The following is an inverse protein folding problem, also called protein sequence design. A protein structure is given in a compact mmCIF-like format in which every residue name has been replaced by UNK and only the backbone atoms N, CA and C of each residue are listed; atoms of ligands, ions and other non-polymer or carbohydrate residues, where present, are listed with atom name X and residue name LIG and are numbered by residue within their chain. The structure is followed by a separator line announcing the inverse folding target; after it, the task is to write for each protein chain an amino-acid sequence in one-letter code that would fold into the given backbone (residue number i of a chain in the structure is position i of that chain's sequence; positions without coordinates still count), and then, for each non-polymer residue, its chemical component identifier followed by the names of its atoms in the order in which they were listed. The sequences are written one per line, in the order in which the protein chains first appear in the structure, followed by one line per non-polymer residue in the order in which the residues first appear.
data_IF_705813178994
#
_entry.id   IF_705813178994
#
_cell.length_a   1.000
_cell.length_b   1.000
_cell.length_c   1.000
_cell.angle_alpha   90.00
_cell.angle_beta   90.00
_cell.angle_gamma   90.00
#
_symmetry.space_group_name_H-M   'P 1'
#
loop_
_entity.id
_entity.type
_entity.pdbx_description
1 polymer ?
#
# COMPACT_ATOMS: atom_id res chain seq x y z
N UNK A 1 6.06 11.05 -11.38
CA UNK A 1 5.55 11.67 -10.95
C UNK A 1 5.39 11.47 -9.09
N UNK A 2 5.49 12.06 -8.19
CA UNK A 2 5.28 11.53 -6.81
C UNK A 2 4.38 12.89 -6.14
N UNK A 3 3.00 12.37 -5.85
CA UNK A 3 2.38 13.30 -5.43
C UNK A 3 1.54 13.16 -3.96
N UNK A 4 1.19 14.02 -2.56
CA UNK A 4 0.67 13.86 -1.68
C UNK A 4 -1.14 14.13 -2.56
N UNK A 5 -2.23 13.09 -1.94
CA UNK A 5 -3.27 14.00 -2.26
C UNK A 5 -4.48 12.87 -1.23
N UNK A 6 -5.03 13.96 -0.52
CA UNK A 6 -6.12 13.09 0.61
C UNK A 6 -5.57 12.27 1.40
N UNK A 7 -4.63 12.35 2.25
CA UNK A 7 -3.38 11.85 2.86
C UNK A 7 -2.97 10.25 2.37
N UNK A 8 -3.16 10.72 1.05
CA UNK A 8 -2.56 9.23 0.58
C UNK A 8 -1.11 9.64 -0.82
N UNK A 9 -0.56 8.94 -0.84
CA UNK A 9 0.93 8.79 -1.96
C UNK A 9 0.52 8.16 -2.62
N UNK A 10 0.55 9.20 -4.17
CA UNK A 10 0.31 8.48 -5.38
C UNK A 10 1.47 8.88 -5.71
N UNK A 11 1.73 7.83 -6.75
CA UNK A 11 2.52 7.35 -7.89
C UNK A 11 2.23 7.48 -9.32
N UNK A 12 2.54 8.50 -10.17
CA UNK A 12 2.42 8.48 -11.54
C UNK A 12 3.20 8.47 -12.36
N UNK A 13 3.26 7.74 -13.80
CA UNK A 13 4.15 7.06 -14.42
C UNK A 13 3.29 7.43 -15.94
N UNK A 14 2.92 8.62 -15.81
CA UNK A 14 2.47 8.73 -17.44
C UNK A 14 3.06 9.03 -18.64
N UNK A 15 4.67 8.93 -18.47
CA UNK A 15 5.52 8.47 -19.60
C UNK A 15 5.42 6.88 -20.28
N UNK A 16 5.45 6.32 -18.98
CA UNK A 16 5.29 4.92 -19.22
C UNK A 16 3.58 4.35 -19.83
N UNK A 17 2.87 4.89 -19.04
CA UNK A 17 0.74 3.99 -19.63
C UNK A 17 0.36 5.45 -18.95
N UNK A 18 -0.77 6.45 -19.42
CA UNK A 18 -2.08 6.74 -18.74
C UNK A 18 -2.52 6.48 -17.42
N UNK A 19 -2.69 4.83 -17.32
CA UNK A 19 -3.33 4.50 -16.06
C UNK A 19 -2.02 3.73 -15.21
N UNK A 20 -0.80 3.97 -15.77
CA UNK A 20 0.15 3.47 -14.77
C UNK A 20 0.05 4.49 -13.73
N UNK A 21 -0.61 4.41 -12.43
CA UNK A 21 -1.01 5.00 -11.17
C UNK A 21 -0.89 4.04 -9.88
N UNK A 22 -0.45 3.86 -9.32
CA UNK A 22 -0.51 3.52 -7.88
C UNK A 22 -1.01 4.56 -6.77
N UNK A 23 -1.50 4.12 -6.02
CA UNK A 23 -2.28 4.95 -4.48
C UNK A 23 -1.48 4.09 -3.67
N UNK A 24 -0.81 4.76 -2.44
CA UNK A 24 -0.38 3.93 -1.28
C UNK A 24 -0.98 4.93 0.08
N UNK A 25 -1.87 3.91 1.01
CA UNK A 25 -2.39 4.71 1.94
C UNK A 25 -2.19 4.04 3.57
N UNK A 26 -1.54 4.74 4.33
CA UNK A 26 -1.34 4.36 5.75
C UNK A 26 -2.50 4.42 6.55
N UNK A 27 -2.95 2.96 6.81
CA UNK A 27 -3.97 2.79 7.54
C UNK A 27 -4.10 3.01 8.85
N UNK A 28 -4.48 3.13 10.09
CA UNK A 28 -4.77 3.01 11.29
C UNK A 28 -5.36 1.76 11.42
N UNK A 29 -4.38 1.62 12.67
CA UNK A 29 -5.31 -0.44 12.89
C UNK A 29 -4.48 -0.22 14.78
N UNK A 30 -5.34 -1.58 15.22
CA UNK A 30 -5.18 -1.92 16.50
C UNK A 30 -3.77 -3.01 16.74
N UNK A 31 -2.86 -2.18 17.28
CA UNK A 31 -1.74 -2.70 18.01
C UNK A 31 -2.01 -4.38 18.70
N UNK A 32 -1.33 -4.88 18.01
CA UNK A 32 -1.35 -6.68 18.93
C UNK A 32 -0.36 -6.50 19.83
N UNK A 33 -0.64 -7.11 20.57
CA UNK A 33 0.27 -7.66 21.64
C UNK A 33 0.97 -8.26 21.54
N UNK A 34 2.29 -7.84 22.32
CA UNK A 34 3.39 -9.10 21.79
C UNK A 34 3.46 -10.22 23.00
N UNK A 35 2.42 -10.57 22.53
CA UNK A 35 1.95 -12.30 23.43
C UNK A 35 2.66 -13.65 22.20
N UNK A 36 3.06 -13.27 21.49
CA UNK A 36 3.20 -14.46 20.74
C UNK A 36 2.17 -15.34 20.45
N UNK A 37 0.95 -15.12 20.01
CA UNK A 37 -0.48 -15.42 20.18
C UNK A 37 -0.99 -15.06 18.30
N UNK A 38 -1.77 -15.74 18.10
CA UNK A 38 -2.72 -15.39 17.08
C UNK A 38 -3.51 -14.37 16.67
N UNK A 39 -3.85 -13.58 16.05
CA UNK A 39 -4.57 -13.03 15.99
C UNK A 39 -5.30 -12.37 14.53
N UNK A 40 -6.89 -11.78 14.84
CA UNK A 40 -7.32 -12.00 13.22
C UNK A 40 -6.57 -10.08 12.29
N UNK A 41 -6.88 -10.73 11.18
CA UNK A 41 -6.22 -9.53 10.28
C UNK A 41 -7.27 -7.67 11.25
N UNK A 42 -5.96 -6.80 10.97
CA UNK A 42 -5.89 -5.81 11.42
C UNK A 42 -7.20 -5.08 10.87
N UNK A 43 -7.94 -4.58 11.62
CA UNK A 43 -8.77 -3.63 11.03
C UNK A 43 -8.66 -2.37 10.66
N UNK A 44 -9.17 -1.73 9.59
CA UNK A 44 -9.23 -0.02 9.35
C UNK A 44 -9.78 0.67 10.01
N UNK A 45 -8.71 1.63 10.70
CA UNK A 45 -9.38 2.48 11.54
C UNK A 45 -9.09 3.85 11.15
N UNK A 46 -8.85 4.02 9.46
CA UNK A 46 -8.62 5.41 8.81
C UNK A 46 -7.66 5.77 8.79
N UNK A 47 -7.12 6.76 7.76
CA UNK A 47 -5.69 7.01 7.57
C UNK A 47 -5.36 7.75 8.02
N UNK A 48 -4.16 7.64 8.34
CA UNK A 48 -3.31 8.53 9.11
C UNK A 48 -2.59 9.84 7.73
N UNK A 49 -2.70 10.84 8.84
CA UNK A 49 -2.34 12.45 8.25
C UNK A 49 -0.88 12.28 7.03
N UNK A 50 -0.66 12.57 6.13
CA UNK A 50 0.62 12.88 5.24
C UNK A 50 0.95 14.29 4.99
N UNK A 51 2.20 14.65 5.45
CA UNK A 51 2.49 15.65 5.47
C UNK A 51 4.33 16.20 4.17
N UNK A 52 4.01 17.34 3.39
CA UNK A 52 5.60 17.42 3.05
C UNK A 52 6.29 17.62 3.64
N UNK A 53 7.60 17.21 3.76
CA UNK A 53 8.74 17.94 4.70
C UNK A 53 8.98 19.33 4.89
N UNK A 54 8.89 19.45 3.16
CA UNK A 54 9.27 20.94 2.87
C UNK A 54 8.12 22.18 3.20
N UNK A 55 7.10 21.57 3.36
CA UNK A 55 5.88 22.93 4.47
C UNK A 55 6.52 22.90 5.68
N UNK A 56 7.24 22.31 6.16
CA UNK A 56 7.46 22.50 7.97
C UNK A 56 9.30 22.93 7.70
N UNK A 57 9.61 23.28 6.55
CA UNK A 57 11.19 23.31 6.69
C UNK A 57 11.94 24.04 7.89
N UNK A 58 10.81 25.21 8.38
CA UNK A 58 11.53 26.14 9.24
C UNK A 58 11.55 25.38 10.83
N UNK A 59 10.69 24.62 10.79
CA UNK A 59 10.94 23.98 12.08
C UNK A 59 11.29 22.13 11.96
N UNK A 60 11.66 21.79 11.22
CA UNK A 60 12.16 20.53 10.95
C UNK A 60 14.03 20.34 10.99
N UNK A 61 14.19 19.45 11.77
CA UNK A 61 15.99 19.40 11.63
C UNK A 61 16.49 19.65 9.94
N UNK A 62 17.36 20.22 9.89
CA UNK A 62 18.17 20.60 8.59
C UNK A 62 18.21 18.62 7.83
N UNK A 63 18.68 17.79 8.72
CA UNK A 63 19.18 16.76 8.38
C UNK A 63 17.51 16.15 7.16
N UNK A 64 16.32 16.26 8.45
CA UNK A 64 15.47 15.82 7.21
C UNK A 64 14.84 16.73 6.33
N UNK A 65 15.24 18.23 6.18
CA UNK A 65 14.85 18.82 5.02
C UNK A 65 15.42 18.75 4.08
N UNK A 66 16.97 18.56 3.95
CA UNK A 66 18.16 17.72 2.53
C UNK A 66 17.93 16.75 2.61
N UNK A 67 16.77 15.46 3.45
CA UNK A 67 16.64 13.98 2.66
C UNK A 67 14.84 14.31 2.29
N UNK A 68 14.65 15.38 2.81
CA UNK A 68 13.14 15.17 1.82
C UNK A 68 12.08 14.24 2.15
N UNK A 69 11.38 14.39 1.21
CA UNK A 69 10.32 13.47 1.53
C UNK A 69 8.77 13.70 2.24
N UNK A 70 8.05 12.94 2.68
CA UNK A 70 6.98 12.78 3.37
C UNK A 70 7.06 12.33 5.09
N UNK A 71 6.56 13.42 5.52
CA UNK A 71 6.02 13.03 7.35
C UNK A 71 4.76 12.50 7.49
N UNK A 72 4.45 11.34 8.35
CA UNK A 72 3.98 10.36 8.80
C UNK A 72 3.50 10.75 10.00
N UNK A 73 2.73 11.63 10.52
CA UNK A 73 2.86 11.68 12.04
C UNK A 73 2.05 10.73 12.94
N UNK A 74 3.04 10.26 13.61
CA UNK A 74 1.91 9.17 14.44
C UNK A 74 2.71 9.16 16.22
N UNK A 75 1.37 8.66 16.90
CA UNK A 75 1.89 8.18 18.18
C UNK A 75 3.07 7.49 18.57
N UNK A 76 3.65 7.23 19.35
CA UNK A 76 4.62 5.94 19.86
C UNK A 76 3.31 4.88 19.94
N UNK A 77 3.67 3.62 19.27
CA UNK A 77 3.14 2.61 19.79
C UNK A 77 1.88 2.42 18.63
N UNK A 78 1.65 3.38 18.13
CA UNK A 78 0.08 3.17 17.03
C UNK A 78 0.94 2.18 15.91
N UNK A 79 0.26 1.30 15.49
CA UNK A 79 0.10 0.53 14.61
C UNK A 79 -0.36 0.78 13.55
N UNK A 80 0.05 -0.05 12.17
CA UNK A 80 -0.29 0.33 10.67
C UNK A 80 0.05 -0.52 9.81
N UNK A 81 -1.12 -0.59 8.70
CA UNK A 81 -0.99 -1.25 7.33
C UNK A 81 -0.84 -0.84 6.65
N UNK A 82 -0.79 -1.04 5.28
CA UNK A 82 -0.42 -0.01 3.91
C UNK A 82 -1.64 -0.85 2.83
N UNK A 83 -2.69 0.29 2.37
CA UNK A 83 -3.60 -0.21 1.26
C UNK A 83 -3.25 0.49 0.02
N UNK A 84 -3.31 -0.60 -0.69
CA UNK A 84 -2.95 -0.51 -2.23
C UNK A 84 -3.93 -0.22 -3.03
N UNK A 85 -4.23 0.80 -4.24
CA UNK A 85 -4.70 0.93 -4.77
C UNK A 85 -4.09 1.76 -6.16
N UNK A 86 -4.17 0.35 -7.10
CA UNK A 86 -3.96 0.52 -8.94
C UNK A 86 -4.69 1.48 -9.95
N UNK A 87 -4.19 2.34 -10.81
CA UNK A 87 -5.01 2.60 -11.58
C UNK A 87 -5.62 2.06 -12.71
N UNK A 88 -6.88 2.04 -13.09
CA UNK A 88 -8.20 0.95 -14.09
C UNK A 88 -7.80 1.46 -15.01
N UNK A 89 -7.87 0.89 -15.96
CA UNK A 89 -7.60 0.70 -17.57
C UNK A 89 -8.73 0.36 -18.03
N UNK A 90 -9.82 1.39 -18.53
CA UNK A 90 -11.40 1.72 -18.73
C UNK A 90 -11.45 0.62 -20.24
N UNK A 91 -10.68 0.85 -21.09
CA UNK A 91 -11.03 -0.08 -22.44
C UNK A 91 -9.99 -1.26 -22.18
N UNK A 92 -9.27 -1.90 -21.01
CA UNK A 92 -8.83 -3.03 -20.83
C UNK A 92 -9.54 -4.02 -19.54
N UNK A 93 -10.37 -3.33 -18.86
CA UNK A 93 -11.09 -3.54 -18.16
C UNK A 93 -10.16 -4.39 -16.97
N UNK A 94 -8.81 -3.49 -16.57
CA UNK A 94 -7.96 -4.46 -15.97
C UNK A 94 -7.10 -3.24 -14.98
N UNK A 95 -7.07 -3.20 -13.77
CA UNK A 95 -5.98 -2.18 -13.01
C UNK A 95 -4.56 -2.18 -13.83
N UNK A 96 -3.73 -1.64 -13.66
CA UNK A 96 -2.30 -1.40 -13.75
C UNK A 96 -1.58 -2.06 -13.37
N UNK A 97 -0.56 -3.23 -13.19
CA UNK A 97 -0.07 -3.95 -12.67
C UNK A 97 1.34 -2.99 -11.67
N UNK A 98 1.86 -3.13 -10.38
CA UNK A 98 2.82 -2.64 -10.11
C UNK A 98 3.35 -3.33 -9.41
N UNK A 99 4.90 -3.51 -9.03
CA UNK A 99 5.75 -4.23 -7.94
C UNK A 99 5.81 -3.18 -7.41
N UNK A 100 5.55 -2.89 -5.99
CA UNK A 100 6.24 -2.40 -5.06
C UNK A 100 7.23 -3.07 -4.11
N UNK A 101 7.90 -2.34 -3.74
CA UNK A 101 9.09 -2.74 -2.62
C UNK A 101 8.74 -1.44 -1.61
N UNK A 102 9.41 -2.15 -0.41
CA UNK A 102 8.51 -1.52 0.92
C UNK A 102 9.68 -1.83 1.84
N UNK A 103 10.27 -1.22 2.36
CA UNK A 103 11.62 -1.09 3.75
C UNK A 103 11.29 0.25 4.91
N UNK A 104 11.68 -0.32 6.08
CA UNK A 104 12.29 -0.06 7.13
C UNK A 104 12.78 0.60 8.26
N UNK A 105 13.94 1.38 8.25
CA UNK A 105 15.04 1.68 7.88
C UNK A 105 16.32 0.97 7.37
N UNK A 106 15.83 0.59 6.02
CA UNK A 106 16.64 0.32 4.79
C UNK A 106 16.42 -1.40 5.06
N UNK A 107 15.54 -2.01 5.45
CA UNK A 107 15.32 -3.67 5.94
C UNK A 107 13.92 -3.45 4.98
N UNK A 108 14.16 -4.35 3.99
CA UNK A 108 13.06 -4.69 3.23
C UNK A 108 12.36 -5.44 4.06
N UNK A 109 10.70 -4.62 4.03
CA UNK A 109 9.60 -5.50 4.73
C UNK A 109 9.11 -7.15 4.30
N UNK A 110 9.56 -7.29 3.22
CA UNK A 110 8.58 -8.65 2.35
C UNK A 110 10.19 -9.60 2.17
N UNK A 111 11.39 -9.20 2.43
CA UNK A 111 12.31 -10.84 2.08
C UNK A 111 13.14 -10.10 3.43
N UNK A 112 13.09 -9.12 4.58
CA UNK A 112 14.05 -9.13 5.28
C UNK A 112 15.27 -8.64 5.14
N UNK A 113 15.61 -8.56 4.12
CA UNK A 113 17.21 -8.44 3.61
C UNK A 113 17.56 -6.64 3.62
N UNK A 114 18.70 -6.30 3.19
CA UNK A 114 19.28 -4.89 3.10
C UNK A 114 18.75 -4.79 1.67
N UNK A 115 18.16 -2.91 2.06
CA UNK A 115 17.37 -2.19 0.67
C UNK A 115 18.39 -2.42 -0.33
N UNK A 116 17.80 -2.52 -1.22
CA UNK A 116 18.59 -2.47 -3.03
C UNK A 116 17.65 -1.82 -3.72
N UNK A 117 17.93 -0.79 -4.65
CA UNK A 117 17.10 -0.47 -5.39
C UNK A 117 16.17 -0.90 -6.69
N UNK A 118 16.92 -2.43 -7.04
CA UNK A 118 16.24 -3.39 -8.05
C UNK A 118 15.43 -4.34 -7.51
N UNK A 119 14.38 -4.76 -8.45
CA UNK A 119 13.81 -5.68 -7.76
C UNK A 119 13.99 -6.68 -7.98
N UNK A 120 14.07 -8.08 -6.89
CA UNK A 120 14.62 -9.04 -6.97
C UNK A 120 13.63 -10.46 -6.72
N UNK A 121 13.30 -11.06 -7.25
CA UNK A 121 12.55 -12.22 -7.23
C UNK A 121 12.93 -13.97 -7.27
N UNK A 122 14.40 -14.20 -7.24
CA UNK A 122 14.88 -15.32 -7.22
C UNK A 122 16.42 -14.87 -6.13
N UNK A 123 16.86 -15.21 -4.74
CA UNK A 123 15.78 -16.95 -4.50
C UNK A 123 14.86 -16.56 -3.44
N UNK A 124 14.86 -14.96 -3.20
CA UNK A 124 13.93 -14.49 -2.38
C UNK A 124 13.08 -13.10 -3.08
N UNK A 125 11.73 -13.12 -3.28
CA UNK A 125 11.02 -11.74 -3.55
C UNK A 125 11.07 -10.79 -2.83
N UNK A 126 11.59 -9.71 -3.18
CA UNK A 126 11.46 -8.62 -2.27
C UNK A 126 10.57 -7.32 -2.87
N UNK A 127 9.04 -7.42 -3.46
CA UNK A 127 8.60 -6.57 -3.60
C UNK A 127 7.15 -7.23 -3.65
N UNK A 128 5.70 -6.67 -2.93
CA UNK A 128 4.60 -6.48 -3.48
C UNK A 128 4.40 -6.47 -4.91
N UNK A 129 3.22 -7.32 -5.59
CA UNK A 129 2.58 -6.84 -6.67
C UNK A 129 0.83 -6.67 -6.66
N UNK A 130 0.99 -5.20 -7.01
CA UNK A 130 -0.44 -4.75 -7.18
C UNK A 130 -0.97 -4.77 -8.64
N UNK A 131 -2.47 -5.23 -8.60
CA UNK A 131 -3.19 -5.02 -7.71
C UNK A 131 -3.85 -6.37 -7.05
N UNK A 132 -3.00 -7.29 -7.40
CA UNK A 132 -2.99 -8.86 -6.69
C UNK A 132 -2.79 -9.15 -5.11
N UNK A 133 -1.97 -8.54 -4.69
CA UNK A 133 -1.72 -7.88 -2.95
C UNK A 133 -2.22 -6.55 -3.18
N UNK A 134 -3.23 -6.64 -2.40
CA UNK A 134 -3.80 -4.88 -2.32
C UNK A 134 -3.62 -4.55 -0.70
N UNK A 135 -3.11 -5.07 -0.04
CA UNK A 135 -2.13 -4.76 1.08
C UNK A 135 -1.09 -5.03 1.63
N UNK A 136 -0.59 -4.57 2.87
CA UNK A 136 0.36 -5.03 3.37
C UNK A 136 0.23 -5.07 5.00
N UNK A 137 -0.15 -5.90 5.90
CA UNK A 137 -0.18 -6.04 7.28
C UNK A 137 0.99 -5.44 8.17
N UNK A 138 2.48 -6.08 7.67
CA UNK A 138 3.66 -5.90 7.99
C UNK A 138 4.57 -6.88 8.09
N UNK A 139 5.42 -6.68 8.58
CA UNK A 139 6.77 -7.50 8.04
C UNK A 139 6.56 -9.25 7.77
N UNK A 140 6.97 -9.70 6.57
CA UNK A 140 7.17 -11.30 6.54
C UNK A 140 8.37 -12.21 7.14
N UNK A 141 7.86 -12.52 8.28
CA UNK A 141 8.61 -13.04 8.95
C UNK A 141 8.94 -14.39 9.01
N UNK A 142 7.81 -14.98 8.36
CA UNK A 142 7.48 -16.59 7.95
C UNK A 142 6.96 -16.10 7.52
N UNK A 143 6.88 -17.86 6.44
CA UNK A 143 5.07 -17.91 5.77
C UNK A 143 4.24 -18.00 6.58
N UNK A 144 3.46 -17.23 6.29
CA UNK A 144 2.03 -17.13 7.14
C UNK A 144 2.14 -16.54 7.87
N UNK A 145 3.35 -15.67 8.56
CA UNK A 145 3.71 -15.12 9.63
C UNK A 145 4.27 -13.69 9.48
N UNK A 146 3.25 -12.99 9.98
CA UNK A 146 3.52 -11.13 9.99
C UNK A 146 3.84 -10.71 11.46
N UNK A 147 4.43 -9.68 11.50
CA UNK A 147 4.40 -8.25 12.13
C UNK A 147 4.67 -7.57 12.14
N UNK A 148 3.03 -6.95 13.06
CA UNK A 148 2.75 -5.26 12.34
C UNK A 148 3.95 -3.98 12.64
N UNK A 149 3.66 -3.18 11.55
CA UNK A 149 4.13 -1.80 11.58
C UNK A 149 3.94 -1.21 12.79
N UNK A 150 4.79 -0.88 13.50
CA UNK A 150 4.29 -0.09 14.89
C UNK A 150 5.39 0.81 15.00
N UNK A 151 5.00 1.79 15.30
CA UNK A 151 5.68 3.31 15.22
C UNK A 151 6.52 3.22 16.61
N UNK A 152 7.94 2.95 16.71
CA UNK A 152 9.03 2.75 17.82
C UNK A 152 9.82 3.90 17.54
N UNK A 153 10.53 4.36 18.80
CA UNK A 153 11.85 5.45 19.03
C UNK A 153 12.92 4.54 18.39
N UNK A 154 13.50 5.38 17.44
CA UNK A 154 14.71 4.54 16.92
C UNK A 154 15.88 5.02 18.08
N UNK A 155 16.54 4.00 18.14
CA UNK A 155 17.80 4.11 19.23
C UNK A 155 16.96 3.22 20.08
N UNK A 156 16.23 2.65 20.49
CA UNK A 156 16.13 1.64 21.55
C UNK A 156 15.79 0.66 21.12
N UNK A 157 16.41 -0.34 20.45
CA UNK A 157 16.65 -1.52 20.09
C UNK A 157 15.16 -2.17 19.13
N UNK A 158 14.19 -1.76 18.90
CA UNK A 158 13.19 -2.32 18.86
C UNK A 158 12.71 -2.08 17.14
N UNK A 159 13.49 -1.16 16.35
CA UNK A 159 13.66 -1.59 14.99
C UNK A 159 14.04 -2.63 14.14
N UNK A 160 13.21 -2.75 13.16
CA UNK A 160 14.01 -3.91 12.59
C UNK A 160 15.47 -3.37 11.80
N UNK A 161 15.68 -2.37 11.91
CA UNK A 161 17.22 -2.24 11.25
C UNK A 161 18.03 -2.20 12.56
N UNK A 162 17.60 -2.04 13.56
CA UNK A 162 18.37 -2.26 14.64
C UNK A 162 18.61 -3.49 15.06
N UNK A 163 17.33 -4.65 15.14
CA UNK A 163 17.69 -5.69 15.34
C UNK A 163 18.37 -6.72 14.42
N UNK A 164 18.35 -6.53 13.06
CA UNK A 164 19.43 -6.70 11.94
C UNK A 164 20.54 -6.46 11.75
N UNK A 165 20.98 -5.24 11.87
CA UNK A 165 21.58 -4.29 11.72
C UNK A 165 22.84 -4.04 12.78
N UNK A 166 22.06 -3.77 13.94
CA UNK A 166 22.67 -3.47 15.73
C UNK A 166 22.58 -1.90 15.34
N UNK A 167 22.37 -1.33 14.02
CA UNK A 167 22.57 0.11 13.94
C UNK A 167 20.93 1.07 13.75
N UNK A 168 21.45 2.27 14.39
CA UNK A 168 19.76 3.11 14.43
C UNK A 168 20.15 4.18 13.41
N UNK A 169 20.44 4.00 12.13
CA UNK A 169 20.70 4.91 11.31
C UNK A 169 19.86 5.57 10.84
N UNK A 170 18.77 5.10 10.19
CA UNK A 170 17.95 5.38 9.15
C UNK A 170 16.39 5.83 9.68
N UNK A 171 16.19 4.85 10.35
CA UNK A 171 14.18 5.00 10.48
C UNK A 171 13.56 4.80 9.04
N UNK A 172 12.13 4.98 9.86
CA UNK A 172 10.99 5.32 8.64
C UNK A 172 10.96 4.34 7.87
N UNK A 173 10.03 4.74 6.62
CA UNK A 173 9.61 3.86 5.43
C UNK A 173 10.43 4.12 4.44
N UNK A 174 10.78 3.56 3.49
CA UNK A 174 11.10 3.56 2.42
C UNK A 174 10.09 3.04 1.07
N UNK A 175 9.85 3.49 0.30
CA UNK A 175 9.03 2.84 -1.00
C UNK A 175 9.43 3.23 -2.14
N UNK A 176 9.50 2.76 -3.20
CA UNK A 176 9.44 2.52 -4.47
C UNK A 176 8.51 1.56 -5.50
N UNK A 177 7.81 2.43 -5.88
CA UNK A 177 6.78 1.63 -7.08
C UNK A 177 7.72 1.70 -8.43
N UNK A 178 7.12 0.11 -8.72
CA UNK A 178 7.61 0.00 -10.46
C UNK A 178 6.22 -0.49 -11.21
N UNK A 179 6.08 0.40 -12.27
CA UNK A 179 4.97 0.12 -13.30
C UNK A 179 5.62 -0.87 -14.17
N UNK A 180 4.08 -2.26 -14.52
CA UNK A 180 4.81 -2.82 -15.68
C UNK A 180 4.66 -2.06 -16.76
N UNK A 181 5.96 -2.47 -17.62
CA UNK A 181 6.27 -1.78 -19.02
C UNK A 181 5.24 -1.89 -19.66
N UNK A 182 5.42 -0.72 -20.61
CA UNK A 182 3.84 -0.24 -21.44
C UNK A 182 3.22 -1.60 -22.55
N UNK A 183 4.28 -1.84 -23.58
CA UNK A 183 4.29 -3.31 -24.29
C UNK A 183 3.89 -4.67 -23.83
N UNK A 184 5.25 -5.12 -22.27
CA UNK A 184 4.21 -6.10 -21.52
C UNK A 184 2.70 -5.69 -21.02
N UNK A 185 2.29 -4.86 -20.94
CA UNK A 185 1.29 -4.61 -20.32
C UNK A 185 -0.03 -4.44 -21.33
N UNK A 186 0.40 -4.05 -22.64
CA UNK A 186 -0.77 -4.12 -23.49
C UNK A 186 -0.51 -5.48 -24.59
N UNK A 187 0.39 -5.94 -24.71
CA UNK A 187 0.51 -7.26 -24.70
C UNK A 187 -0.73 -8.51 -24.05
N UNK A 188 -0.41 -8.17 -22.76
CA UNK A 188 -1.01 -9.17 -22.25
C UNK A 188 -2.48 -8.92 -21.58
N UNK A 189 -3.06 -8.02 -22.36
CA UNK A 189 -4.24 -6.98 -21.83
C UNK A 189 -4.63 -6.27 -23.16
N UNK A 190 -4.82 -6.75 -23.79
CA UNK A 190 -5.50 -6.23 -25.18
C UNK A 190 -6.85 -5.53 -25.12
N UNK A 191 -6.93 -4.53 -25.85
CA UNK A 191 -8.12 -3.73 -25.38
C UNK A 191 -9.50 -4.71 -25.59
N UNK A 192 -10.33 -4.33 -24.79
CA UNK A 192 -11.66 -5.49 -24.91
C UNK A 192 -12.82 -4.73 -25.89
N UNK A 193 -13.45 -4.78 -26.72
CA UNK A 193 -14.25 -4.50 -27.80
C UNK A 193 -15.34 -4.03 -26.64
N UNK A 194 -15.83 -2.70 -26.51
CA UNK A 194 -17.42 -2.23 -25.86
C UNK A 194 -18.21 -3.45 -26.05
N UNK A 195 -18.37 -4.17 -25.47
CA UNK A 195 -19.88 -4.67 -25.06
C UNK A 195 -20.85 -3.65 -25.41
N UNK A 196 -21.26 -3.69 -26.74
CA UNK A 196 -22.95 -2.95 -26.59
C UNK A 196 -23.41 -3.46 -25.44
N UNK A 197 -24.01 -3.09 -24.95
CA UNK A 197 -24.97 -4.02 -23.78
C UNK A 197 -25.91 -3.80 -24.93
N UNK A 198 -26.81 -4.79 -24.97
CA UNK A 198 -28.23 -4.60 -25.63
C UNK A 198 -28.83 -4.57 -24.60
N UNK A 199 -29.56 -3.34 -24.54
CA UNK A 199 -30.66 -2.81 -23.23
C UNK A 199 -30.95 -4.42 -23.23
N UNK A 200 -31.41 -4.40 -21.86
CA UNK A 200 -32.30 -5.59 -20.86
C UNK A 200 -33.75 -5.43 -21.47
N UNK A 201 -34.18 -5.99 -22.50
CA UNK A 201 -35.49 -5.50 -22.88
C UNK A 201 -36.59 -5.89 -21.57
N UNK A 202 -36.66 -4.90 -20.59
CA UNK A 202 -37.63 -4.56 -19.09
C UNK A 202 -38.86 -5.68 -20.58
N UNK A 203 -39.20 -6.39 -19.99
CA UNK A 203 -40.13 -7.59 -19.87
C UNK A 203 -41.21 -6.78 -18.90
N UNK A 204 -42.19 -6.07 -19.36
CA UNK A 204 -42.97 -5.11 -18.46
C UNK A 204 -43.59 -6.52 -17.72
N UNK A 205 -42.96 -6.85 -16.41
CA UNK A 205 -43.94 -7.83 -15.31
C UNK A 205 -44.86 -7.14 -14.81
N UNK A 206 -46.09 -7.58 -14.99
CA UNK A 206 -47.29 -7.20 -14.68
C UNK A 206 -46.91 -7.21 -12.95
N UNK A 207 -47.66 -6.63 -11.95
CA UNK A 207 -47.53 -6.37 -11.00
C UNK A 207 -47.68 -7.01 -10.16
N UNK A 208 -46.74 -8.19 -9.19
CA UNK A 208 -47.30 -8.35 -8.29
C UNK A 208 -47.44 -7.98 -6.87
N UNK A 209 -49.08 -7.93 -6.28
CA UNK A 209 -49.05 -6.80 -5.14
C UNK A 209 -48.11 -7.51 -3.72
N UNK A 210 -47.69 -6.09 -3.25
CA UNK A 210 -46.41 -6.29 -2.03
C UNK A 210 -47.04 -7.53 -0.90
N UNK A 211 -46.51 -8.73 -0.80
CA UNK A 211 -46.95 -9.11 0.35
C UNK A 211 -45.97 -8.63 1.88
N UNK A 212 -47.05 -8.70 2.79
CA UNK A 212 -46.70 -7.79 3.98
C UNK A 212 -45.33 -8.65 4.52
N UNK A 213 -44.07 -7.31 4.73
CA UNK A 213 -42.77 -8.19 5.28
C UNK A 213 -43.34 -8.24 6.97
N UNK A 214 -44.09 -9.34 7.13
CA UNK A 214 -43.74 -9.39 8.88
C UNK A 214 -42.80 -9.66 9.46
N UNK A 215 -42.54 -8.06 9.91
CA UNK A 215 -41.01 -7.65 10.96
C UNK A 215 -41.28 -8.46 12.53
N UNK A 216 -40.80 -9.26 12.65
CA UNK A 216 -41.06 -9.75 14.51
C UNK A 216 -40.64 -8.74 15.56
N UNK A 217 -40.89 -8.13 16.79
CA UNK A 217 -41.08 -7.57 17.69
C UNK A 217 -39.60 -7.56 17.63
#
# INVERSE_FOLDING_TARGET
MIKLTEDSLAFSFSRVHRSATVTIQFQRTLRIPDDDQDYPLPPGLGAFPLRHVDDFAARLPAAWVERGGVMLPMYQSEAMWLNFSAGYDEQRRVSYPFAVKIATGKINAVSGGTWTKGLHRRPRQDYVVVPEQPWLDGYCVAKGIIRQFVAMPLGAGYTAEEQITGKAEHGGLQLIAFPMKREVFEERFPIRPRQVREEPRFMMRESVPCADMGLAP
#
